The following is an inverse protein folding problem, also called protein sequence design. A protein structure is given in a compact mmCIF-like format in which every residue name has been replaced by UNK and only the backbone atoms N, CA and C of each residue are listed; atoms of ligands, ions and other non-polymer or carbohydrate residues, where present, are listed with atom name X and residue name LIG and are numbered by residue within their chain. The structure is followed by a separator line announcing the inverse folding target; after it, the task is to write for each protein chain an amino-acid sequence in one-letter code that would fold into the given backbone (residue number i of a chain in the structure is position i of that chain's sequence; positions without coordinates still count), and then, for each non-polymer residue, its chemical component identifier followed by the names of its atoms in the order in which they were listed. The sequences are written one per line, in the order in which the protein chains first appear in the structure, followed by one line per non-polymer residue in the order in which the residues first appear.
data_IF_856862381832
#
_entry.id   IF_856862381832
#
_cell.length_a   1.000
_cell.length_b   1.000
_cell.length_c   1.000
_cell.angle_alpha   90.00
_cell.angle_beta   90.00
_cell.angle_gamma   90.00
#
_symmetry.space_group_name_H-M   'P 1'
#
loop_
_entity.id
_entity.type
_entity.pdbx_description
1 polymer ?
#
# COMPACT_ATOMS: atom_id res chain seq x y z
N UNK A 1 12.11 -5.24 -10.40
CA UNK A 1 12.77 -3.55 -10.65
C UNK A 1 12.16 -3.75 -9.26
N UNK A 2 12.64 -3.03 -8.36
CA UNK A 2 12.52 -2.47 -7.26
C UNK A 2 11.32 -1.11 -7.01
N UNK A 3 10.25 -1.34 -6.44
CA UNK A 3 9.82 0.34 -6.25
C UNK A 3 9.44 0.81 -4.74
N UNK A 4 9.37 1.63 -4.38
CA UNK A 4 9.52 1.97 -2.81
C UNK A 4 7.88 1.78 -2.67
N UNK A 5 7.62 0.96 -1.31
CA UNK A 5 5.83 0.97 -1.25
C UNK A 5 6.26 2.07 0.64
N UNK A 6 4.77 2.58 0.19
CA UNK A 6 4.55 3.46 1.22
C UNK A 6 3.08 3.23 1.56
N UNK A 7 2.63 2.72 2.84
CA UNK A 7 1.28 2.01 3.38
C UNK A 7 0.83 3.32 4.97
N UNK A 8 -0.18 4.14 4.09
CA UNK A 8 -0.40 5.08 5.49
C UNK A 8 -1.97 4.62 6.38
N UNK A 9 -2.20 5.01 7.24
CA UNK A 9 -3.43 4.90 7.91
C UNK A 9 -4.53 6.16 7.64
N UNK A 10 -5.65 5.59 7.36
CA UNK A 10 -6.66 6.82 7.28
C UNK A 10 -7.50 6.55 7.69
N UNK A 11 -8.62 8.20 7.92
CA UNK A 11 -9.89 8.22 8.42
C UNK A 11 -10.62 7.37 7.39
N UNK A 12 -11.28 7.69 6.71
CA UNK A 12 -12.08 7.26 5.59
C UNK A 12 -11.39 7.33 4.27
N UNK A 13 -11.20 5.96 3.92
CA UNK A 13 -10.70 5.33 2.21
C UNK A 13 -11.39 6.05 1.33
N UNK A 14 -12.73 6.77 1.32
CA UNK A 14 -13.34 6.67 0.08
C UNK A 14 -12.78 8.33 -0.32
N UNK A 15 -12.91 8.97 1.15
CA UNK A 15 -12.44 10.73 1.26
C UNK A 15 -10.91 10.75 0.38
N UNK A 16 -10.18 10.04 0.85
CA UNK A 16 -8.64 9.89 0.69
C UNK A 16 -8.28 9.24 -0.40
N UNK A 17 -9.17 8.48 -1.68
CA UNK A 17 -8.82 8.36 -2.42
C UNK A 17 -9.02 9.47 -3.41
N UNK A 18 -9.91 10.02 -3.37
CA UNK A 18 -10.60 11.64 -4.24
C UNK A 18 -9.19 12.17 -3.82
N UNK A 19 -8.57 12.75 -2.53
CA UNK A 19 -7.59 13.76 -2.38
C UNK A 19 -6.41 12.76 -2.95
N UNK A 20 -5.80 11.58 -2.42
CA UNK A 20 -4.63 10.99 -3.01
C UNK A 20 -4.38 10.65 -4.43
N UNK A 21 -5.89 10.74 -5.53
CA UNK A 21 -5.49 10.16 -6.74
C UNK A 21 -5.17 11.66 -7.18
N UNK A 22 -5.76 12.69 -6.75
CA UNK A 22 -5.75 14.32 -7.07
C UNK A 22 -3.96 14.35 -7.46
N UNK A 23 -3.37 14.27 -5.91
CA UNK A 23 -2.06 14.45 -5.59
C UNK A 23 -0.94 13.52 -6.34
N UNK A 24 -1.76 12.28 -6.53
CA UNK A 24 -0.62 11.81 -7.32
C UNK A 24 -1.03 11.41 -9.06
N UNK A 25 -1.89 12.34 -9.36
CA UNK A 25 -2.01 12.27 -10.49
C UNK A 25 -2.79 10.98 -11.78
N UNK A 26 -3.08 9.87 -11.00
CA UNK A 26 -3.93 8.94 -11.23
C UNK A 26 -4.96 8.12 -10.47
N UNK A 27 -5.54 7.71 -10.61
CA UNK A 27 -6.57 6.72 -9.70
C UNK A 27 -5.68 5.48 -9.45
N UNK A 28 -6.44 4.70 -7.82
CA UNK A 28 -5.61 3.63 -7.80
C UNK A 28 -5.90 2.65 -8.24
N UNK A 29 -4.75 1.33 -8.16
CA UNK A 29 -5.11 0.39 -9.16
C UNK A 29 -5.94 -0.87 -8.46
N UNK A 30 -6.23 -0.28 -7.15
CA UNK A 30 -6.67 -1.69 -6.54
C UNK A 30 -7.29 -0.71 -5.58
N UNK A 31 -8.94 -1.17 -5.16
CA UNK A 31 -9.63 -1.01 -4.31
C UNK A 31 -10.38 -1.45 -3.46
N UNK A 32 -10.61 -1.71 -2.30
CA UNK A 32 -11.41 -2.61 -1.67
C UNK A 32 -12.65 -1.44 -0.28
N UNK A 33 -13.69 -1.53 -1.15
CA UNK A 33 -14.64 -0.26 -0.32
C UNK A 33 -14.72 -0.58 0.66
N UNK A 34 -14.45 0.46 1.77
CA UNK A 34 -14.15 1.07 3.06
C UNK A 34 -13.02 0.44 3.88
N UNK A 35 -12.35 -0.14 2.89
CA UNK A 35 -11.16 -0.68 3.42
C UNK A 35 -9.77 -0.43 3.22
N UNK A 36 -9.52 -0.26 2.29
CA UNK A 36 -8.19 0.11 1.18
C UNK A 36 -7.94 0.48 -0.11
N UNK A 37 -6.82 1.02 -0.40
CA UNK A 37 -6.88 1.82 -1.74
C UNK A 37 -5.18 1.74 -1.91
N UNK A 38 -5.01 1.75 -2.87
CA UNK A 38 -3.04 1.41 -3.75
C UNK A 38 -3.22 2.26 -4.76
N UNK A 39 -2.17 2.49 -5.04
CA UNK A 39 -1.78 3.26 -6.07
C UNK A 39 -0.62 2.13 -6.88
N UNK A 40 -0.38 1.61 -7.84
CA UNK A 40 0.97 1.44 -8.34
C UNK A 40 1.59 2.28 -9.49
N UNK A 41 2.12 2.92 -9.40
CA UNK A 41 2.83 4.25 -10.59
C UNK A 41 4.37 3.51 -10.91
N UNK A 42 4.71 4.13 -11.80
CA UNK A 42 6.23 4.01 -12.10
C UNK A 42 7.43 4.30 -11.47
N UNK A 43 7.22 5.27 -10.25
CA UNK A 43 8.02 5.58 -9.23
C UNK A 43 7.83 5.02 -7.91
N UNK A 44 6.67 5.06 -7.76
CA UNK A 44 6.26 4.38 -6.06
C UNK A 44 5.20 3.19 -6.23
N UNK A 45 4.56 2.86 -5.08
CA UNK A 45 3.84 1.83 -4.78
C UNK A 45 3.41 2.97 -3.67
N UNK A 46 1.98 3.49 -3.44
CA UNK A 46 1.34 4.59 -2.54
C UNK A 46 0.02 3.51 -1.74
N UNK A 47 -0.19 3.30 -0.76
CA UNK A 47 -1.19 2.64 0.10
C UNK A 47 -1.43 3.29 0.98
N UNK A 48 -3.27 2.72 1.29
CA UNK A 48 -3.93 3.65 1.92
C UNK A 48 -4.78 2.16 2.81
N UNK A 49 -4.58 2.59 4.48
CA UNK A 49 -6.30 1.18 4.74
C UNK A 49 -6.88 2.12 6.05
N UNK A 50 -7.93 1.86 5.91
CA UNK A 50 -8.93 2.80 6.56
C UNK A 50 -8.65 2.28 8.15
N UNK A 51 -7.86 2.79 8.92
CA UNK A 51 -7.72 2.92 10.90
C UNK A 51 -8.34 4.42 11.50
N UNK A 52 -9.37 5.12 11.59
CA UNK A 52 -9.47 5.94 12.20
C UNK A 52 -8.49 6.50 13.41
N UNK A 53 -8.85 5.62 14.27
CA UNK A 53 -7.86 6.14 15.45
C UNK A 53 -6.06 5.87 15.27
N UNK A 54 -5.81 6.27 13.62
CA UNK A 54 -4.05 6.30 13.62
C UNK A 54 -4.44 7.27 12.10
N UNK A 55 -5.18 7.58 11.97
CA UNK A 55 -4.98 8.11 10.10
C UNK A 55 -4.10 9.43 10.22
N UNK A 56 -3.26 9.66 9.09
CA UNK A 56 -1.87 10.35 9.22
C UNK A 56 -0.69 9.61 9.86
N UNK A 57 -0.80 8.68 10.37
CA UNK A 57 0.44 7.55 10.55
C UNK A 57 0.58 6.61 9.61
N UNK A 58 1.83 6.66 9.30
CA UNK A 58 2.80 5.64 8.76
C UNK A 58 2.48 4.39 9.21
N UNK A 59 2.10 3.36 8.47
CA UNK A 59 2.29 2.04 8.75
C UNK A 59 3.19 1.17 8.49
N UNK A 60 3.91 1.18 7.32
CA UNK A 60 4.59 0.14 6.32
C UNK A 60 5.60 1.21 5.77
N UNK A 61 6.77 0.60 5.43
CA UNK A 61 7.56 0.78 4.30
C UNK A 61 8.14 -0.15 3.77
N UNK A 62 8.83 -0.16 2.50
CA UNK A 62 9.45 -1.46 2.02
C UNK A 62 9.52 -1.09 0.36
N UNK A 63 9.99 -2.36 -0.15
CA UNK A 63 9.70 -2.09 -1.61
C UNK A 63 9.29 -3.50 -1.94
N UNK A 64 8.26 -3.24 -3.36
CA UNK A 64 7.78 -4.14 -4.09
C UNK A 64 8.99 -4.50 -5.00
N UNK A 65 9.55 -5.84 -4.87
CA UNK A 65 10.13 -6.40 -6.15
C UNK A 65 10.26 -6.98 -6.65
N UNK A 66 9.80 -7.33 -8.15
CA UNK A 66 9.91 -8.70 -9.30
C UNK A 66 10.87 -9.41 -8.89
N UNK A 67 11.94 -9.67 -8.25
CA UNK A 67 12.98 -10.56 -7.97
C UNK A 67 13.02 -11.39 -6.54
N UNK A 68 11.65 -10.61 -5.58
CA UNK A 68 11.76 -11.29 -4.61
C UNK A 68 10.69 -12.51 -4.59
N UNK A 69 11.56 -13.60 -3.43
CA UNK A 69 9.85 -14.96 -3.37
C UNK A 69 9.59 -14.49 -1.89
N UNK A 70 8.41 -14.27 -2.08
CA UNK A 70 7.53 -13.99 -1.16
C UNK A 70 8.06 -12.63 -0.13
N UNK A 71 7.65 -12.47 1.07
CA UNK A 71 7.26 -11.37 1.97
C UNK A 71 8.23 -11.57 3.06
N UNK A 72 9.29 -10.69 3.26
CA UNK A 72 10.12 -10.39 4.61
C UNK A 72 10.04 -9.20 5.15
N UNK A 73 11.22 -8.73 5.94
CA UNK A 73 11.46 -8.12 6.75
C UNK A 73 12.90 -8.10 7.09
N UNK A 74 13.52 -6.36 7.59
CA UNK A 74 14.57 -6.38 7.99
C UNK A 74 14.55 -4.96 9.18
N UNK A 75 15.65 -4.53 9.48
CA UNK A 75 15.51 -3.40 10.29
C UNK A 75 16.83 -2.83 9.78
N UNK A 76 16.81 -1.00 9.86
CA UNK A 76 17.42 -0.56 9.35
C UNK A 76 18.09 -0.04 10.09
N UNK A 77 19.44 0.85 9.89
CA UNK A 77 20.60 1.14 11.15
C UNK A 77 19.76 2.21 12.08
N UNK A 78 18.95 2.56 11.48
CA UNK A 78 18.20 3.67 12.22
C UNK A 78 17.02 2.88 12.80
N UNK A 79 16.90 1.89 13.18
CA UNK A 79 15.85 1.20 13.47
C UNK A 79 14.51 1.07 13.08
N UNK A 80 14.27 1.29 12.07
CA UNK A 80 12.94 1.39 10.99
C UNK A 80 12.85 0.11 10.11
N UNK A 81 11.77 -0.31 10.33
CA UNK A 81 11.17 -1.83 9.92
C UNK A 81 11.13 -1.00 8.56
N UNK A 82 11.88 -2.11 7.48
CA UNK A 82 11.60 -2.00 5.88
C UNK A 82 11.03 -3.83 5.75
N UNK A 83 9.90 -3.44 4.63
CA UNK A 83 9.39 -5.14 4.05
C UNK A 83 9.86 -5.39 2.85
N UNK A 84 9.43 -6.21 2.44
CA UNK A 84 10.25 -6.62 0.85
C UNK A 84 9.62 -7.93 0.33
N UNK A 85 9.15 -7.52 -0.79
CA UNK A 85 7.85 -8.53 -1.24
C UNK A 85 7.83 -8.40 -2.46
N UNK A 86 7.11 -9.75 -3.68
CA UNK A 86 6.64 -9.42 -4.08
C UNK A 86 5.47 -9.44 -5.04
N UNK A 87 5.14 -8.47 -6.65
CA UNK A 87 3.85 -8.06 -6.51
C UNK A 87 2.69 -8.65 -6.30
N UNK A 88 2.97 -10.36 -7.10
CA UNK A 88 1.77 -11.45 -6.49
C UNK A 88 1.61 -11.76 -4.63
N UNK A 89 2.40 -11.53 -3.95
CA UNK A 89 2.46 -11.86 -3.05
C UNK A 89 1.84 -10.24 -2.17
N UNK A 90 2.12 -9.20 -2.72
CA UNK A 90 1.10 -8.35 -2.11
C UNK A 90 -0.22 -8.25 -2.54
N UNK A 91 -0.64 -8.76 -3.73
CA UNK A 91 -1.98 -9.24 -4.45
C UNK A 91 -2.54 -9.68 -3.10
N UNK A 92 -1.66 -11.09 -3.22
CA UNK A 92 -2.46 -11.95 -1.73
C UNK A 92 -2.67 -11.67 -0.67
N UNK A 93 -1.78 -10.61 -0.15
CA UNK A 93 -2.20 -10.10 1.16
C UNK A 93 -3.19 -8.98 1.10
N UNK A 94 -3.47 -8.20 0.08
CA UNK A 94 -4.84 -7.53 -0.15
C UNK A 94 -6.17 -8.22 0.27
N UNK A 95 -5.64 -9.49 -0.55
CA UNK A 95 -7.27 -10.16 -0.70
C UNK A 95 -7.65 -10.88 0.53
N UNK A 96 -5.83 -11.14 1.38
CA UNK A 96 -5.95 -12.35 2.71
C UNK A 96 -6.80 -11.22 3.90
N UNK A 97 -6.33 -9.73 3.56
CA UNK A 97 -6.57 -8.97 4.71
C UNK A 97 -7.67 -7.87 4.74
N UNK A 98 -8.35 -7.78 3.18
CA UNK A 98 -9.15 -6.59 3.49
C UNK A 98 -10.48 -7.23 2.53
N UNK A 99 -10.32 -8.18 1.74
CA UNK A 99 -10.99 -8.80 0.60
C UNK A 99 -10.93 -8.73 -1.07
N UNK A 100 -11.77 -8.93 -1.20
CA UNK A 100 -11.80 -9.03 -2.88
C UNK A 100 -11.93 -7.38 -3.59
N UNK A 101 -10.57 -7.07 -4.12
CA UNK A 101 -10.51 -5.88 -5.07
C UNK A 101 -12.29 -5.76 -5.92
N UNK A 102 -12.57 -4.88 -5.69
CA UNK A 102 -13.60 -4.20 -6.82
C UNK A 102 -13.06 -3.40 -8.50
N UNK A 103 -13.13 -4.30 -9.32
CA UNK A 103 -12.58 -3.47 -10.49
C UNK A 103 -12.94 -1.92 -10.62
N UNK A 104 -11.68 -1.19 -11.16
CA UNK A 104 -11.85 -0.02 -11.49
C UNK A 104 -12.74 0.06 -12.84
#
# INVERSE_FOLDING_TARGET
MRRIHIALAVANVADSVEDYSDRIGQGPTVVVTGKYAMWRTNQMNFSINEIPDRAGQLRHMGFEDDAAEGFSSDTDVNGIMWELFSPQAQDDKIIEMYGTPVGL
#
